data_IF_421202828932
#
_entry.id   IF_421202828932
#
_cell.length_a   1.000
_cell.length_b   1.000
_cell.length_c   1.000
_cell.angle_alpha   90.00
_cell.angle_beta   90.00
_cell.angle_gamma   90.00
#
_symmetry.space_group_name_H-M   'P 1'
#
loop_
_entity.id
_entity.type
_entity.pdbx_description
1 polymer ?
#
# COMPACT_ATOMS: atom_id res chain seq x y z
N UNK A 1 1.00 24.14 -33.69
CA UNK A 1 2.24 23.08 -32.85
C UNK A 1 1.79 23.21 -31.27
N UNK A 2 0.86 22.43 -31.08
CA UNK A 2 -0.22 22.39 -29.77
C UNK A 2 1.38 22.01 -28.89
N UNK A 3 1.48 22.83 -27.44
CA UNK A 3 2.21 23.49 -26.53
C UNK A 3 1.60 21.70 -25.58
N UNK A 4 3.39 20.84 -26.06
CA UNK A 4 3.41 19.32 -25.00
C UNK A 4 3.41 20.30 -23.28
N UNK A 5 2.35 19.64 -22.54
CA UNK A 5 2.27 19.59 -21.12
C UNK A 5 3.35 19.41 -20.78
N UNK A 6 3.60 19.53 -19.45
CA UNK A 6 4.41 19.55 -18.75
C UNK A 6 4.14 18.10 -17.71
N UNK A 7 4.79 16.88 -18.12
CA UNK A 7 4.79 15.72 -17.48
C UNK A 7 5.12 16.30 -15.70
N UNK A 8 4.06 15.70 -14.92
CA UNK A 8 4.07 15.61 -13.68
C UNK A 8 5.35 14.77 -13.32
N UNK A 9 6.56 15.85 -13.00
CA UNK A 9 7.77 15.01 -12.27
C UNK A 9 7.13 14.34 -10.78
N UNK A 10 6.79 13.28 -11.08
CA UNK A 10 6.65 12.86 -9.97
C UNK A 10 8.05 12.45 -8.61
N UNK A 11 8.39 13.28 -7.62
CA UNK A 11 9.70 13.46 -6.80
C UNK A 11 9.99 11.60 -6.96
N UNK A 12 11.48 11.22 -7.07
CA UNK A 12 12.14 9.91 -6.89
C UNK A 12 13.09 10.40 -5.70
N UNK A 13 12.97 9.51 -5.26
CA UNK A 13 14.43 9.22 -3.73
C UNK A 13 14.81 7.27 -4.08
N UNK A 14 16.15 8.08 -3.40
CA UNK A 14 16.49 6.56 -3.48
C UNK A 14 16.41 5.96 -1.91
N UNK A 15 16.42 4.87 -1.88
CA UNK A 15 16.24 4.10 -0.87
C UNK A 15 18.05 3.74 -0.08
N UNK A 16 17.63 4.41 1.05
CA UNK A 16 18.79 4.87 1.63
C UNK A 16 19.71 2.97 2.21
N UNK A 17 19.40 2.11 1.98
CA UNK A 17 20.05 0.55 2.08
C UNK A 17 20.21 0.82 0.79
N UNK A 18 19.65 0.12 -0.35
CA UNK A 18 19.68 -0.52 -1.33
C UNK A 18 20.40 0.31 -3.01
N UNK A 19 20.00 1.76 -2.20
CA UNK A 19 20.17 2.81 -3.45
C UNK A 19 19.78 2.92 -4.60
N UNK A 20 18.77 1.99 -4.51
CA UNK A 20 17.84 1.94 -5.85
C UNK A 20 17.08 3.36 -5.24
N UNK A 21 16.37 3.88 -6.94
CA UNK A 21 15.87 5.04 -6.93
C UNK A 21 14.15 4.33 -7.29
N UNK A 22 13.34 5.18 -6.40
CA UNK A 22 11.84 4.45 -6.84
C UNK A 22 11.20 5.93 -6.71
N UNK A 23 9.38 6.05 -6.78
CA UNK A 23 8.80 6.86 -6.91
C UNK A 23 8.50 7.47 -5.49
N UNK A 24 8.66 7.82 -5.07
CA UNK A 24 8.66 8.57 -3.57
C UNK A 24 7.51 8.11 -2.71
N UNK A 25 5.97 7.67 -3.75
CA UNK A 25 4.92 7.33 -3.03
C UNK A 25 5.22 5.50 -3.33
N UNK A 26 6.19 4.75 -3.98
CA UNK A 26 6.74 3.80 -3.34
C UNK A 26 7.36 3.14 -2.45
N UNK A 27 8.19 4.50 -1.98
CA UNK A 27 8.99 4.16 -0.55
C UNK A 27 8.53 4.72 0.63
N UNK A 28 9.18 4.10 1.85
CA UNK A 28 8.27 4.14 2.96
C UNK A 28 9.71 4.89 3.82
N UNK A 29 8.95 6.36 4.18
CA UNK A 29 9.85 7.28 5.20
C UNK A 29 9.63 6.90 6.62
N UNK A 30 11.47 7.20 6.62
CA UNK A 30 11.35 7.50 8.23
C UNK A 30 11.75 8.82 8.62
N UNK A 31 11.33 9.13 9.68
CA UNK A 31 11.46 10.77 9.57
C UNK A 31 12.13 10.39 11.38
N UNK A 32 12.85 11.44 11.68
CA UNK A 32 13.84 11.54 13.08
C UNK A 32 12.84 12.35 14.11
N UNK A 33 12.44 12.48 15.13
CA UNK A 33 11.99 13.10 16.30
C UNK A 33 12.89 13.57 16.91
N UNK A 34 12.47 15.01 17.52
CA UNK A 34 12.80 16.11 18.07
C UNK A 34 13.84 15.04 19.11
N UNK A 35 13.24 13.99 20.16
CA UNK A 35 14.22 12.83 21.01
C UNK A 35 14.68 11.83 20.50
N UNK A 36 15.40 12.40 19.15
CA UNK A 36 16.45 11.07 18.53
C UNK A 36 15.96 9.98 18.47
N UNK A 37 14.65 10.23 18.36
CA UNK A 37 14.10 8.74 17.94
C UNK A 37 13.41 8.58 16.23
N UNK A 38 13.69 7.42 16.03
CA UNK A 38 13.36 7.46 14.34
C UNK A 38 11.86 6.27 14.31
N UNK A 39 11.07 7.07 13.59
CA UNK A 39 9.50 6.67 13.23
C UNK A 39 9.05 7.22 12.35
N UNK A 40 8.40 5.82 11.58
CA UNK A 40 7.86 5.44 10.47
C UNK A 40 6.82 6.85 10.04
N UNK A 41 7.18 7.28 9.27
CA UNK A 41 6.50 8.62 8.61
C UNK A 41 5.93 7.73 7.06
N UNK A 42 4.66 7.19 7.32
CA UNK A 42 3.80 6.16 6.33
C UNK A 42 3.41 7.40 5.55
N UNK A 43 2.95 8.47 5.76
CA UNK A 43 1.95 9.80 4.72
C UNK A 43 2.83 10.63 4.59
N UNK A 44 4.32 10.85 4.81
CA UNK A 44 5.29 11.72 4.55
C UNK A 44 4.74 13.32 4.97
N UNK A 45 4.32 13.34 5.90
CA UNK A 45 3.84 14.49 6.65
C UNK A 45 4.95 15.52 7.67
N UNK A 46 5.29 14.32 8.53
CA UNK A 46 6.36 14.94 9.37
C UNK A 46 7.48 16.01 9.25
N UNK A 47 7.56 17.02 10.09
CA UNK A 47 8.47 18.71 9.57
C UNK A 47 10.13 17.50 9.50
N UNK A 48 10.95 18.16 8.62
CA UNK A 48 12.75 18.00 8.93
C UNK A 48 12.96 17.14 7.87
N UNK A 49 13.94 16.53 8.34
CA UNK A 49 14.38 15.50 6.85
C UNK A 49 13.91 13.94 7.05
N UNK A 50 14.09 13.83 6.39
CA UNK A 50 13.17 11.85 6.30
C UNK A 50 14.19 10.94 5.54
N UNK A 51 14.46 9.93 5.46
CA UNK A 51 15.42 8.84 5.10
C UNK A 51 14.27 8.19 4.33
N UNK A 52 14.59 7.41 3.24
CA UNK A 52 13.63 6.16 2.41
C UNK A 52 13.97 4.91 2.53
N UNK A 53 13.04 4.33 2.69
CA UNK A 53 13.30 2.86 2.48
C UNK A 53 12.36 2.23 1.20
N UNK A 54 12.98 1.45 0.44
CA UNK A 54 12.56 0.69 -0.09
C UNK A 54 12.37 -1.06 -0.15
N UNK A 55 12.67 -1.32 1.05
CA UNK A 55 12.76 -3.00 1.40
C UNK A 55 11.62 -3.62 2.01
N UNK A 56 11.83 -5.11 1.89
CA UNK A 56 10.54 -5.58 2.81
C UNK A 56 10.84 -5.62 4.00
N UNK A 57 10.54 -5.91 5.43
CA UNK A 57 10.45 -6.16 6.49
C UNK A 57 11.58 -7.01 7.08
N UNK A 58 11.75 -8.18 6.19
CA UNK A 58 12.65 -9.19 6.33
C UNK A 58 13.87 -8.53 6.26
N UNK A 59 14.11 -7.76 5.49
CA UNK A 59 15.40 -7.47 4.37
C UNK A 59 15.85 -6.09 5.73
N UNK A 60 14.49 -5.00 6.23
CA UNK A 60 14.89 -4.16 6.93
C UNK A 60 15.40 -4.69 8.26
N UNK A 61 14.52 -5.71 8.94
CA UNK A 61 14.78 -6.37 10.06
C UNK A 61 16.54 -7.19 10.05
N UNK A 62 16.91 -7.49 8.95
CA UNK A 62 18.51 -8.04 8.54
C UNK A 62 19.02 -6.67 9.07
N UNK A 63 18.71 -5.56 8.00
CA UNK A 63 19.92 -4.84 8.31
C UNK A 63 19.86 -3.54 9.51
N UNK A 64 18.72 -4.00 10.58
CA UNK A 64 18.49 -3.59 11.94
C UNK A 64 19.32 -4.10 12.46
N UNK A 65 19.62 -5.66 12.53
CA UNK A 65 20.47 -6.52 13.51
C UNK A 65 21.69 -6.63 13.08
N UNK A 66 22.50 -6.37 11.68
CA UNK A 66 23.57 -6.01 11.38
C UNK A 66 24.01 -4.53 11.75
N UNK A 67 23.48 -3.23 11.71
CA UNK A 67 23.92 -2.42 11.93
C UNK A 67 24.08 -1.52 10.77
N UNK A 68 23.96 -1.66 9.99
CA UNK A 68 23.97 -1.61 8.84
C UNK A 68 22.81 -0.09 8.62
N UNK A 69 21.36 -0.81 8.51
CA UNK A 69 20.39 0.71 9.27
C UNK A 69 20.58 1.83 10.13
N UNK A 70 21.80 1.82 11.01
CA UNK A 70 22.11 2.72 11.64
C UNK A 70 23.02 3.62 11.11
N UNK A 71 24.01 2.94 10.47
CA UNK A 71 24.66 4.02 9.53
C UNK A 71 24.61 4.35 8.34
N UNK A 72 23.27 4.03 7.75
CA UNK A 72 22.13 4.24 6.31
C UNK A 72 21.66 5.71 7.22
N UNK A 73 20.71 5.23 8.37
CA UNK A 73 20.26 6.41 9.42
C UNK A 73 20.73 7.50 9.51
N UNK A 74 22.22 7.38 10.21
CA UNK A 74 23.34 8.62 10.53
C UNK A 74 23.68 9.43 9.66
N UNK A 75 24.12 8.52 8.34
CA UNK A 75 24.13 10.14 6.94
C UNK A 75 23.22 10.18 6.34
N UNK A 76 21.93 9.75 6.78
CA UNK A 76 20.63 10.56 5.86
C UNK A 76 20.19 11.61 6.83
N UNK A 77 20.54 11.76 8.34
CA UNK A 77 20.36 12.52 8.98
C UNK A 77 21.42 13.62 9.32
N UNK A 78 22.31 12.73 9.33
CA UNK A 78 23.77 13.94 9.51
C UNK A 78 23.89 13.63 11.04
N UNK A 79 23.66 12.31 11.47
CA UNK A 79 23.93 12.87 13.28
C UNK A 79 23.72 11.26 13.71
N UNK A 80 24.84 11.10 14.80
CA UNK A 80 24.66 10.22 15.38
C UNK A 80 23.88 9.49 16.62
N UNK A 81 23.16 10.96 17.06
CA UNK A 81 22.38 10.52 18.12
C UNK A 81 20.93 10.17 17.34
N UNK A 82 20.74 9.11 17.23
CA UNK A 82 19.63 8.43 16.55
C UNK A 82 19.59 7.09 17.68
N UNK A 83 17.84 6.97 18.11
CA UNK A 83 17.29 5.76 19.04
C UNK A 83 16.58 5.27 17.77
N UNK A 84 16.75 4.21 17.51
CA UNK A 84 16.33 3.21 16.54
C UNK A 84 15.60 2.23 17.32
N UNK A 85 14.36 1.65 17.43
CA UNK A 85 13.44 1.20 18.40
C UNK A 85 13.77 -0.35 17.24
N UNK A 86 13.92 -1.45 18.70
CA UNK A 86 13.95 -2.44 17.73
C UNK A 86 12.65 -3.27 17.30
N UNK A 87 11.53 -2.83 17.68
CA UNK A 87 10.19 -3.07 16.79
C UNK A 87 9.97 -2.53 15.83
N UNK A 88 11.42 -1.56 15.05
CA UNK A 88 10.83 -0.40 14.03
C UNK A 88 9.78 -1.17 12.99
N UNK A 89 10.30 -2.46 12.38
CA UNK A 89 9.76 -3.29 11.07
C UNK A 89 8.20 -3.63 11.38
N UNK A 90 7.99 -3.88 12.75
CA UNK A 90 6.65 -3.81 13.38
C UNK A 90 5.76 -2.71 13.53
N UNK A 91 6.09 -1.33 14.02
CA UNK A 91 6.00 -0.37 13.92
C UNK A 91 5.52 0.50 12.48
N UNK A 92 6.25 -0.03 11.75
CA UNK A 92 6.21 0.49 10.21
C UNK A 92 4.77 -0.02 9.72
N UNK A 93 4.97 -2.13 9.66
CA UNK A 93 3.89 -2.92 9.30
C UNK A 93 2.76 -2.30 9.84
N UNK A 94 2.28 -1.81 10.79
CA UNK A 94 0.88 -1.65 11.70
C UNK A 94 0.84 0.17 11.31
N UNK A 95 1.85 1.28 10.67
CA UNK A 95 1.64 2.11 10.62
C UNK A 95 0.79 1.91 8.69
N UNK A 96 1.56 1.44 8.32
CA UNK A 96 0.99 1.16 6.74
C UNK A 96 -0.46 0.30 7.00
N UNK A 97 -0.74 -0.73 7.48
CA UNK A 97 -2.05 -1.55 7.48
C UNK A 97 -2.75 -0.11 8.33
N UNK A 98 -2.99 0.60 9.34
CA UNK A 98 -3.78 1.10 9.77
C UNK A 98 -4.29 2.68 8.76
N UNK A 99 -3.03 3.08 7.88
CA UNK A 99 -3.08 3.83 6.86
C UNK A 99 -4.14 3.49 5.38
N UNK A 100 -4.02 1.83 5.67
CA UNK A 100 -4.95 1.37 4.32
C UNK A 100 -6.42 1.55 4.98
N UNK A 101 -6.94 0.74 5.95
CA UNK A 101 -8.15 0.73 6.97
C UNK A 101 -8.57 2.30 6.86
N UNK A 102 -7.61 3.43 7.09
CA UNK A 102 -8.22 4.79 6.81
C UNK A 102 -8.92 5.19 5.53
N UNK A 103 -7.94 4.93 4.90
CA UNK A 103 -7.96 5.02 3.65
C UNK A 103 -9.39 4.36 3.08
N UNK A 104 -9.91 3.08 3.51
CA UNK A 104 -10.82 2.16 3.30
C UNK A 104 -12.18 3.26 3.95
N UNK A 105 -11.92 3.24 5.23
CA UNK A 105 -13.19 3.91 5.84
C UNK A 105 -13.87 5.54 5.13
N UNK A 106 -12.62 5.96 4.25
CA UNK A 106 -12.63 7.18 3.79
C UNK A 106 -13.47 6.84 2.83
N UNK A 107 -13.10 6.21 1.62
CA UNK A 107 -14.02 5.86 0.74
C UNK A 107 -15.50 4.83 0.84
N UNK A 108 -15.66 4.29 2.23
CA UNK A 108 -16.74 4.51 2.61
C UNK A 108 -17.73 5.04 2.70
N UNK A 109 -17.23 6.16 3.50
CA UNK A 109 -18.06 7.50 3.67
C UNK A 109 -17.84 7.83 2.64
N UNK A 110 -17.43 8.36 1.69
CA UNK A 110 -17.55 9.18 0.09
C UNK A 110 -18.57 8.08 -0.53
N UNK A 111 -18.67 6.74 -0.13
CA UNK A 111 -20.00 6.27 -1.24
C UNK A 111 -19.15 5.76 -2.50
N UNK A 112 -17.81 6.08 -2.54
CA UNK A 112 -17.02 5.51 -4.00
C UNK A 112 -16.70 3.62 -3.67
N UNK A 113 -17.37 3.22 -2.66
CA UNK A 113 -17.34 1.88 -2.39
C UNK A 113 -18.63 0.90 -2.31
N UNK A 114 -18.42 -0.12 -3.13
CA UNK A 114 -19.96 -1.25 -2.56
C UNK A 114 -19.44 -2.27 -1.89
N UNK A 115 -20.44 -2.57 -0.85
CA UNK A 115 -20.12 -3.93 -0.23
C UNK A 115 -21.37 -4.90 -0.42
N UNK A 116 -21.24 -5.76 -0.08
CA UNK A 116 -22.34 -7.22 -0.64
C UNK A 116 -22.19 -8.13 -1.52
N UNK A 117 -22.62 -9.24 -1.80
CA UNK A 117 -21.95 -10.07 -2.62
C UNK A 117 -22.92 -9.87 -4.02
N UNK A 118 -23.90 -9.64 -3.58
CA UNK A 118 -25.15 -9.58 -5.46
C UNK A 118 -25.30 -8.33 -5.72
N UNK A 119 -24.70 -7.14 -4.75
CA UNK A 119 -24.87 -5.96 -5.53
C UNK A 119 -23.26 -5.72 -6.02
N UNK A 120 -22.34 -5.83 -5.72
CA UNK A 120 -21.34 -6.57 -6.20
C UNK A 120 -20.39 -6.81 -7.46
N UNK A 121 -21.95 -8.40 -7.51
CA UNK A 121 -21.47 -9.10 -8.80
C UNK A 121 -22.37 -8.58 -9.88
N UNK A 122 -23.56 -7.71 -9.86
CA UNK A 122 -23.99 -6.93 -10.20
C UNK A 122 -23.74 -5.82 -11.13
N UNK A 123 -22.43 -4.88 -10.39
CA UNK A 123 -21.81 -4.00 -10.79
C UNK A 123 -20.85 -4.34 -11.48
N UNK A 124 -19.97 -5.63 -11.29
CA UNK A 124 -18.95 -6.32 -11.61
C UNK A 124 -19.53 -6.73 -13.52
N UNK A 125 -20.67 -7.46 -13.22
CA UNK A 125 -21.29 -7.89 -14.39
C UNK A 125 -21.65 -6.68 -15.59
N UNK A 126 -21.72 -5.22 -15.07
CA UNK A 126 -21.83 -3.88 -15.68
C UNK A 126 -20.01 -3.37 -15.96
N UNK A 127 -19.14 -3.73 -16.18
CA UNK A 127 -18.03 -3.37 -15.99
C UNK A 127 -17.59 -2.22 -15.11
N UNK A 128 -18.55 -2.04 -14.27
CA UNK A 128 -18.18 -0.49 -13.51
C UNK A 128 -17.14 -1.16 -11.95
N UNK A 129 -16.45 -2.04 -11.70
CA UNK A 129 -15.88 -2.38 -10.79
C UNK A 129 -14.27 -2.01 -11.17
N UNK A 130 -13.64 -1.19 -10.35
CA UNK A 130 -12.37 -0.74 -10.51
C UNK A 130 -11.36 -1.72 -10.20
N UNK A 131 -11.62 -2.01 -8.90
CA UNK A 131 -10.75 -2.51 -7.73
C UNK A 131 -11.71 -3.65 -7.20
N UNK A 132 -11.67 -4.65 -6.79
CA UNK A 132 -12.44 -6.30 -6.13
C UNK A 132 -11.68 -6.65 -4.88
N UNK A 133 -11.47 -6.40 -3.72
CA UNK A 133 -11.32 -6.89 -2.83
C UNK A 133 -11.62 -8.10 -1.71
N UNK A 134 -11.28 -9.14 -1.15
CA UNK A 134 -11.87 -9.93 -0.40
C UNK A 134 -11.23 -10.01 0.53
N UNK A 135 -11.57 -10.61 1.90
CA UNK A 135 -11.08 -10.87 3.07
C UNK A 135 -10.20 -12.10 3.16
N UNK A 136 -9.29 -11.81 4.00
CA UNK A 136 -8.16 -12.86 4.23
C UNK A 136 -9.19 -14.74 4.57
N UNK A 137 -9.92 -14.30 5.06
CA UNK A 137 -11.00 -15.54 5.36
C UNK A 137 -12.11 -15.78 4.62
N UNK A 138 -11.80 -15.26 3.15
CA UNK A 138 -13.61 -15.30 2.16
C UNK A 138 -13.32 -16.52 1.75
N UNK A 139 -14.69 -17.05 1.71
CA UNK A 139 -14.33 -18.36 0.99
C UNK A 139 -14.07 -18.18 -0.33
N UNK A 140 -12.93 -19.61 -1.10
CA UNK A 140 -12.86 -19.34 -2.23
C UNK A 140 -13.80 -19.37 -3.43
N UNK A 141 -15.23 -20.22 -2.86
CA UNK A 141 -16.70 -20.31 -3.90
C UNK A 141 -17.04 -18.90 -4.17
N UNK A 142 -16.92 -17.81 -3.05
CA UNK A 142 -17.57 -16.44 -3.17
C UNK A 142 -16.46 -15.80 -3.73
N UNK A 143 -15.21 -15.50 -3.86
CA UNK A 143 -14.13 -15.44 -4.41
C UNK A 143 -13.88 -15.63 -6.00
N UNK A 144 -14.38 -16.95 -6.49
CA UNK A 144 -14.69 -17.45 -8.09
C UNK A 144 -15.79 -17.06 -8.20
N UNK A 145 -17.03 -16.26 -7.51
CA UNK A 145 -18.59 -16.26 -8.24
C UNK A 145 -18.24 -15.17 -8.77
N UNK A 146 -17.58 -13.83 -7.75
CA UNK A 146 -16.97 -12.69 -8.23
C UNK A 146 -16.26 -12.29 -9.38
N UNK A 147 -15.15 -12.97 -9.32
CA UNK A 147 -13.98 -13.14 -10.10
C UNK A 147 -14.51 -13.28 -11.89
N UNK A 148 -15.37 -14.14 -11.38
CA UNK A 148 -16.32 -14.57 -12.88
C UNK A 148 -17.01 -13.56 -13.42
N UNK A 149 -18.02 -12.44 -11.82
CA UNK A 149 -18.86 -11.53 -12.62
C UNK A 149 -17.88 -10.43 -13.76
N UNK A 150 -16.77 -10.69 -12.66
CA UNK A 150 -15.21 -9.34 -13.27
C UNK A 150 -15.36 -9.50 -14.47
N UNK A 151 -15.22 -10.57 -14.76
CA UNK A 151 -14.78 -11.32 -16.32
C UNK A 151 -15.85 -10.88 -17.60
N UNK A 152 -16.87 -11.24 -17.03
CA UNK A 152 -18.03 -11.26 -17.85
C UNK A 152 -18.26 -9.74 -17.78
N UNK A 153 -18.05 -8.62 -17.21
CA UNK A 153 -18.26 -7.34 -17.06
C UNK A 153 -16.85 -6.84 -18.05
N UNK A 154 -16.15 -7.52 -18.74
CA UNK A 154 -14.90 -7.00 -19.01
C UNK A 154 -13.36 -6.87 -18.36
N UNK A 155 -13.35 -7.01 -17.69
CA UNK A 155 -12.36 -7.15 -16.58
C UNK A 155 -11.17 -8.18 -16.70
N UNK A 156 -10.01 -7.84 -16.47
CA UNK A 156 -8.67 -8.85 -17.22
C UNK A 156 -8.30 -9.58 -15.62
N UNK A 157 -8.27 -8.60 -14.80
CA UNK A 157 -7.52 -9.06 -13.13
C UNK A 157 -8.84 -9.55 -12.56
N UNK A 158 -8.37 -10.18 -11.53
CA UNK A 158 -8.84 -10.85 -10.49
C UNK A 158 -8.98 -10.13 -9.15
N UNK A 159 -10.06 -10.02 -8.49
CA UNK A 159 -9.80 -9.72 -7.02
C UNK A 159 -8.56 -9.82 -6.18
N UNK A 160 -8.59 -8.83 -5.66
CA UNK A 160 -7.15 -8.84 -4.37
C UNK A 160 -7.46 -9.33 -3.78
N UNK A 161 -6.95 -10.38 -2.38
CA UNK A 161 -6.81 -10.69 -1.27
C UNK A 161 -5.84 -9.87 -0.44
N UNK A 162 -7.13 -9.31 0.31
CA UNK A 162 -7.01 -8.45 1.66
C UNK A 162 -6.43 -8.94 2.97
N UNK A 163 -5.06 -8.21 3.31
CA UNK A 163 -4.36 -9.41 4.18
C UNK A 163 -5.07 -9.94 5.58
N UNK A 164 -6.25 -8.45 5.64
CA UNK A 164 -6.74 -8.89 7.20
C UNK A 164 -8.19 -10.10 6.70
N UNK A 165 -8.95 -10.79 8.17
CA UNK A 165 -10.00 -11.03 7.85
C UNK A 165 -10.99 -10.12 7.76
N UNK A 166 -11.91 -10.86 7.93
CA UNK A 166 -13.32 -9.93 7.19
C UNK A 166 -13.96 -9.09 8.90
N UNK A 167 -13.64 -9.46 10.02
CA UNK A 167 -13.96 -8.91 11.19
C UNK A 167 -12.86 -7.07 11.16
N UNK A 168 -11.66 -6.99 10.98
CA UNK A 168 -10.93 -5.90 10.78
C UNK A 168 -11.58 -5.52 9.62
N UNK A 169 -11.59 -5.62 8.17
CA UNK A 169 -12.63 -5.23 7.34
C UNK A 169 -14.07 -4.69 7.44
N UNK A 170 -14.29 -5.18 8.05
CA UNK A 170 -15.94 -4.31 8.51
C UNK A 170 -15.88 -3.65 9.59
N UNK A 171 -14.86 -3.62 10.77
CA UNK A 171 -14.65 -2.69 11.68
C UNK A 171 -14.03 -1.50 10.73
N UNK A 172 -13.16 -1.14 9.66
CA UNK A 172 -12.78 -0.03 9.00
C UNK A 172 -13.29 0.17 7.96
N UNK A 173 -14.84 -0.34 7.80
CA UNK A 173 -16.07 0.00 6.90
C UNK A 173 -17.16 1.05 7.61
N UNK A 174 -16.78 0.86 9.38
CA UNK A 174 -18.46 1.13 9.95
C UNK A 174 -19.52 0.35 9.73
N UNK A 175 -19.29 -1.05 8.95
CA UNK A 175 -20.45 -1.98 9.08
C UNK A 175 -19.93 -3.31 9.37
N UNK A 176 -21.17 -4.30 9.28
CA UNK A 176 -20.96 -5.58 9.79
C UNK A 176 -20.97 -6.79 8.23
N UNK A 177 -20.61 -7.40 8.78
CA UNK A 177 -20.32 -8.92 7.81
C UNK A 177 -19.52 -8.64 6.61
N UNK A 178 -18.88 -7.61 6.43
CA UNK A 178 -18.27 -7.24 5.40
C UNK A 178 -17.32 -8.36 5.05
N UNK A 179 -17.11 -9.28 3.65
CA UNK A 179 -16.47 -10.09 3.53
C UNK A 179 -15.80 -9.75 1.90
N UNK A 180 -16.61 -9.42 1.11
CA UNK A 180 -16.34 -8.54 -0.18
C UNK A 180 -16.70 -6.99 -0.16
N UNK A 181 -15.25 -6.13 -0.78
CA UNK A 181 -15.64 -4.72 -0.96
C UNK A 181 -15.41 -4.35 -2.89
N UNK A 182 -16.10 -3.64 -3.44
CA UNK A 182 -15.63 -3.37 -4.58
C UNK A 182 -15.13 -1.81 -4.64
N UNK A 183 -14.54 -1.41 -5.39
CA UNK A 183 -14.59 0.43 -5.82
C UNK A 183 -14.70 0.46 -7.19
N UNK A 184 -15.61 1.32 -7.08
CA UNK A 184 -16.72 2.14 -8.20
C UNK A 184 -16.09 2.86 -9.38
N UNK A 185 -15.57 3.96 -8.22
CA UNK A 185 -14.49 5.12 -8.29
C UNK A 185 -13.44 4.58 -8.68
N UNK A 186 -12.81 5.35 -10.35
CA UNK A 186 -11.35 5.14 -10.39
C UNK A 186 -10.29 5.66 -9.46
N UNK A 187 -10.09 7.15 -9.36
CA UNK A 187 -9.46 7.10 -8.21
C UNK A 187 -9.37 6.69 -7.38
N UNK A 188 -10.67 6.50 -6.45
CA UNK A 188 -11.13 5.61 -5.50
C UNK A 188 -10.04 4.18 -4.95
N UNK A 189 -10.08 3.74 -6.61
CA UNK A 189 -9.60 1.99 -6.45
C UNK A 189 -8.19 2.78 -6.52
N UNK A 190 -7.40 3.45 -7.25
CA UNK A 190 -5.80 3.46 -7.51
C UNK A 190 -5.48 3.76 -6.54
N UNK A 191 -5.82 5.27 -4.95
CA UNK A 191 -5.42 4.84 -3.91
C UNK A 191 -5.73 3.98 -3.08
N UNK A 192 -6.56 3.25 -2.98
CA UNK A 192 -6.66 1.82 -1.99
C UNK A 192 -5.67 1.24 -3.01
N UNK A 193 -5.28 0.88 -3.93
CA UNK A 193 -4.22 -0.31 -4.57
C UNK A 193 -3.07 0.27 -4.29
N UNK A 194 -2.72 1.61 -4.44
CA UNK A 194 -1.35 2.00 -4.18
C UNK A 194 -1.17 1.85 -2.78
N UNK A 195 -2.76 2.11 -2.05
CA UNK A 195 -1.81 1.94 -0.55
C UNK A 195 -1.62 0.81 0.17
N UNK A 196 -2.37 -0.32 -0.41
CA UNK A 196 -2.52 -1.50 0.14
C UNK A 196 -1.30 -2.38 -0.71
N UNK A 197 -0.61 -1.94 -2.35
CA UNK A 197 0.30 -2.62 -2.88
C UNK A 197 1.72 -2.20 -1.68
N UNK A 198 1.81 -0.82 -1.26
CA UNK A 198 2.86 -0.80 -0.12
C UNK A 198 2.94 -1.34 0.98
N UNK A 199 1.77 -1.46 1.85
CA UNK A 199 1.71 -2.56 2.67
C UNK A 199 2.13 -3.91 2.31
N UNK A 200 1.68 -4.50 1.67
CA UNK A 200 1.83 -5.98 1.37
C UNK A 200 3.29 -6.35 1.03
N UNK A 201 3.98 -5.39 -0.18
CA UNK A 201 5.26 -5.82 -0.33
C UNK A 201 6.14 -5.36 0.71
N UNK A 202 5.87 -4.30 1.52
CA UNK A 202 6.58 -4.11 3.02
C UNK A 202 6.40 -5.85 4.01
N UNK A 203 4.93 -6.08 4.28
CA UNK A 203 4.91 -6.86 4.56
C UNK A 203 5.11 -8.73 4.29
N UNK A 204 5.80 -8.76 3.13
CA UNK A 204 6.06 -10.02 1.60
C UNK A 204 5.10 -10.28 1.46
N UNK A 205 3.33 -10.43 1.80
CA UNK A 205 2.39 -11.22 1.14
C UNK A 205 2.17 -10.59 -0.27
N UNK A 206 2.34 -11.95 -0.52
CA UNK A 206 1.68 -11.86 -2.27
C UNK A 206 0.43 -11.01 -2.53
N UNK A 207 0.60 -9.89 -2.73
CA UNK A 207 -0.83 -9.59 -3.42
C UNK A 207 -0.54 -10.11 -5.12
N UNK A 208 -1.31 -10.23 -5.44
CA UNK A 208 -1.29 -10.75 -7.29
C UNK A 208 -1.69 -9.06 -7.86
N UNK A 209 -0.92 -8.23 -7.44
CA UNK A 209 0.14 -6.89 -8.03
C UNK A 209 1.05 -7.53 -8.96
N UNK A 210 0.81 -8.11 -10.39
CA UNK A 210 1.81 -8.06 -11.47
C UNK A 210 2.75 -7.07 -11.17
N UNK A 211 3.92 -6.82 -10.85
CA UNK A 211 5.17 -5.69 -10.55
C UNK A 211 4.80 -5.36 -11.85
N UNK A 212 4.25 -4.06 -11.54
CA UNK A 212 5.14 -2.85 -12.97
C UNK A 212 6.32 -2.95 -12.55
N UNK A 213 6.88 -4.26 -13.45
CA UNK A 213 8.59 -3.80 -14.07
C UNK A 213 8.71 -2.97 -14.30
N UNK A 214 9.58 -1.82 -13.77
CA UNK A 214 9.74 -1.09 -14.65
C UNK A 214 10.78 -1.43 -15.79
N UNK A 215 10.51 -1.46 -17.03
CA UNK A 215 11.34 -1.91 -18.40
C UNK A 215 12.28 -1.42 -17.77
N UNK A 216 13.57 -1.85 -17.93
CA UNK A 216 14.92 -1.27 -18.79
C UNK A 216 14.94 -1.93 -20.18
N UNK A 217 15.14 -0.23 -20.74
CA UNK A 217 15.69 -0.63 -22.21
C UNK A 217 16.74 -0.92 -22.33
N UNK A 218 17.71 -2.06 -22.39
CA UNK A 218 18.52 -2.48 -22.65
C UNK A 218 18.70 -2.96 -24.78
N UNK A 219 19.73 -2.07 -25.16
CA UNK A 219 20.08 -2.22 -26.26
C UNK A 219 19.38 -1.36 -27.67
#
# INVERSE_FOLDING_TARGET
MPREGRGSHTPERSCILTREAAPREALIRLALSPDGEILPDVRAKAPGRGAWIGVDRAALDKALASGKLRGALARAFKTNDIRIPDDLGERIASALRQSVLDRLGLEARAGTLVSGGEKIETAARKGEVRLLLHAADAGEDGNRRLDQAMRVGGAEEQGLVFPEQRAILSLALGRQNVVHIAMIDRAAAQRVRHALGRWCAFIGAEVGLSAVTAATPDA
#
